data_IF_830857481340
#
_entry.id   IF_830857481340
#
_cell.length_a   1.000
_cell.length_b   1.000
_cell.length_c   1.000
_cell.angle_alpha   90.00
_cell.angle_beta   90.00
_cell.angle_gamma   90.00
#
_symmetry.space_group_name_H-M   'P 1'
#
loop_
_entity.id
_entity.type
_entity.pdbx_description
1 polymer ?
#
# COMPACT_ATOMS: atom_id res chain seq x y z
N UNK A 1 -1.36 -11.14 -38.87
CA UNK A 1 -0.59 -11.30 -37.09
C UNK A 1 -1.88 -10.82 -36.56
N UNK A 2 -1.97 -11.89 -35.54
CA UNK A 2 -2.96 -11.90 -34.26
C UNK A 2 -2.41 -10.74 -33.48
N UNK A 3 -3.15 -10.20 -32.77
CA UNK A 3 -2.78 -9.21 -31.38
C UNK A 3 -2.77 -10.05 -30.17
N UNK A 4 -2.13 -9.45 -29.57
CA UNK A 4 -2.01 -10.28 -28.67
C UNK A 4 -3.60 -9.96 -27.24
N UNK A 5 -3.65 -11.11 -26.47
CA UNK A 5 -4.96 -10.69 -25.82
C UNK A 5 -4.43 -9.66 -24.83
N UNK A 6 -5.78 -8.80 -24.37
CA UNK A 6 -5.23 -7.91 -22.86
C UNK A 6 -4.80 -8.88 -21.89
N UNK A 7 -3.50 -8.54 -21.24
CA UNK A 7 -3.29 -9.49 -19.62
C UNK A 7 -3.67 -7.93 -18.49
N UNK A 8 -4.53 -7.35 -18.54
CA UNK A 8 -5.50 -6.78 -17.81
C UNK A 8 -5.95 -7.86 -17.07
N UNK A 9 -5.69 -7.18 -15.28
CA UNK A 9 -6.75 -8.33 -14.25
C UNK A 9 -7.53 -7.29 -13.15
N UNK A 10 -8.40 -7.90 -12.50
CA UNK A 10 -8.95 -7.65 -12.15
C UNK A 10 -7.96 -7.44 -10.12
N UNK A 11 -9.13 -6.60 -9.21
CA UNK A 11 -8.44 -6.66 -7.97
C UNK A 11 -8.84 -8.08 -7.35
N UNK A 12 -9.45 -8.80 -8.05
CA UNK A 12 -9.95 -10.49 -7.21
C UNK A 12 -8.54 -11.14 -6.96
N UNK A 13 -8.57 -11.53 -6.22
CA UNK A 13 -7.31 -12.35 -5.51
C UNK A 13 -6.22 -11.87 -5.16
N UNK A 14 -6.46 -10.16 -4.48
CA UNK A 14 -5.82 -9.49 -3.56
C UNK A 14 -5.58 -9.97 -2.60
N UNK A 15 -4.25 -10.51 -1.53
CA UNK A 15 -4.02 -10.61 -0.09
C UNK A 15 -3.40 -9.08 0.57
N UNK A 16 -4.01 -8.82 1.44
CA UNK A 16 -3.32 -7.77 2.27
C UNK A 16 -2.72 -9.10 3.30
N UNK A 17 -0.96 -8.52 3.97
CA UNK A 17 -1.03 -9.50 5.56
C UNK A 17 -0.09 -8.02 6.09
N UNK A 18 -0.35 -8.34 7.04
CA UNK A 18 0.35 -7.24 8.25
C UNK A 18 1.23 -8.14 9.19
N UNK A 19 2.23 -7.61 10.01
CA UNK A 19 3.13 -8.21 10.69
C UNK A 19 2.27 -8.46 12.09
N UNK A 20 2.01 -9.05 12.63
CA UNK A 20 1.64 -9.11 14.11
C UNK A 20 1.52 -8.44 15.59
N UNK A 21 3.57 -8.24 14.83
CA UNK A 21 4.22 -7.20 15.67
C UNK A 21 5.51 -7.19 15.04
N UNK A 22 6.20 -5.63 15.74
CA UNK A 22 7.05 -5.43 14.90
C UNK A 22 8.40 -6.08 14.56
N UNK A 23 8.54 -6.95 15.76
CA UNK A 23 9.31 -8.51 15.39
C UNK A 23 8.71 -9.62 14.96
N UNK A 24 7.62 -9.39 14.75
CA UNK A 24 7.48 -10.63 14.02
C UNK A 24 7.90 -10.97 12.27
N UNK A 25 8.15 -11.91 11.38
CA UNK A 25 8.70 -12.08 10.60
C UNK A 25 7.48 -13.09 9.03
N UNK A 26 6.62 -13.46 10.14
CA UNK A 26 5.45 -13.56 8.97
C UNK A 26 4.37 -12.33 9.22
N UNK A 27 3.45 -12.56 7.93
CA UNK A 27 2.28 -11.79 7.89
C UNK A 27 0.86 -12.47 7.84
N UNK A 28 0.49 -12.16 8.87
CA UNK A 28 -0.83 -12.35 9.20
C UNK A 28 -2.20 -12.00 7.87
N UNK A 29 -2.99 -12.17 7.50
CA UNK A 29 -3.45 -11.85 6.16
C UNK A 29 -4.95 -11.13 6.81
N UNK A 30 -5.23 -10.00 6.44
CA UNK A 30 -5.96 -9.36 6.92
C UNK A 30 -7.33 -9.82 6.28
N UNK A 31 -8.59 -10.42 7.17
CA UNK A 31 -10.05 -10.88 6.25
C UNK A 31 -10.62 -9.62 5.40
N UNK A 32 -10.99 -10.18 4.34
CA UNK A 32 -12.05 -9.43 3.39
C UNK A 32 -11.78 -8.21 2.85
N UNK A 33 -10.64 -8.06 2.54
CA UNK A 33 -10.16 -6.44 1.70
C UNK A 33 -11.53 -6.51 0.10
N UNK A 34 -12.21 -5.31 0.54
CA UNK A 34 -13.02 -4.80 -0.77
C UNK A 34 -12.23 -4.09 -1.50
N UNK A 35 -11.63 -2.94 -1.58
CA UNK A 35 -10.61 -2.27 -2.31
C UNK A 35 -9.14 -1.98 -1.87
N UNK A 36 -8.29 -1.70 -2.26
CA UNK A 36 -7.30 -1.06 -1.84
C UNK A 36 -6.84 0.36 -3.06
N UNK A 37 -5.99 0.96 -2.40
CA UNK A 37 -5.03 1.76 -3.23
C UNK A 37 -4.23 1.76 -3.32
N UNK A 38 -3.48 1.25 -3.65
CA UNK A 38 -1.37 1.30 -3.19
C UNK A 38 -0.90 2.30 -3.49
N UNK A 39 0.05 2.45 -2.31
CA UNK A 39 1.02 3.86 -2.48
C UNK A 39 1.51 4.36 -3.68
N UNK A 40 1.54 5.41 -3.92
CA UNK A 40 1.76 6.03 -4.92
C UNK A 40 3.18 7.03 -4.89
N UNK A 41 4.36 6.89 -4.92
CA UNK A 41 5.58 6.94 -4.79
C UNK A 41 5.86 7.91 -5.88
N UNK A 42 6.03 9.35 -5.34
CA UNK A 42 6.66 10.67 -5.98
C UNK A 42 7.84 10.85 -5.79
N UNK A 43 8.92 11.44 -6.76
CA UNK A 43 10.15 12.27 -6.41
C UNK A 43 10.06 13.34 -6.36
N UNK A 44 10.31 13.93 -5.23
CA UNK A 44 10.64 15.68 -5.74
C UNK A 44 11.68 16.28 -6.33
N UNK A 45 11.38 17.28 -7.27
CA UNK A 45 12.30 17.80 -8.26
C UNK A 45 12.51 19.11 -7.54
N UNK A 46 14.33 18.87 -8.01
CA UNK A 46 14.70 20.21 -7.28
C UNK A 46 15.43 20.98 -8.73
N UNK A 47 15.34 22.34 -8.61
CA UNK A 47 15.44 23.08 -9.89
C UNK A 47 16.68 23.42 -9.72
N UNK A 48 17.97 23.08 -10.37
CA UNK A 48 19.02 23.64 -10.54
C UNK A 48 19.64 24.46 -11.60
N UNK A 49 18.64 25.29 -12.08
CA UNK A 49 18.88 26.15 -13.08
C UNK A 49 19.95 27.47 -12.86
N UNK A 50 20.58 27.45 -13.43
CA UNK A 50 21.50 29.09 -13.25
C UNK A 50 21.66 29.85 -14.42
N UNK A 51 22.38 30.70 -14.41
CA UNK A 51 22.44 31.91 -15.29
C UNK A 51 23.29 31.29 -16.71
N UNK A 52 24.22 30.05 -16.94
CA UNK A 52 24.80 29.45 -17.95
C UNK A 52 23.42 28.54 -18.70
N UNK A 53 22.37 27.93 -17.99
CA UNK A 53 21.51 26.98 -18.45
C UNK A 53 21.52 26.53 -19.85
N UNK A 54 21.87 25.91 -20.51
CA UNK A 54 21.59 25.97 -21.90
C UNK A 54 20.48 26.34 -22.64
N UNK A 55 20.17 26.74 -23.58
CA UNK A 55 18.99 27.37 -24.25
C UNK A 55 18.12 28.04 -23.20
N UNK A 56 18.60 28.55 -22.27
CA UNK A 56 17.50 29.80 -21.53
C UNK A 56 16.36 28.09 -20.87
N UNK A 57 16.73 27.32 -20.92
CA UNK A 57 15.81 26.20 -20.57
C UNK A 57 15.99 25.57 -19.02
N UNK A 58 14.86 25.50 -17.87
CA UNK A 58 15.01 25.40 -16.77
C UNK A 58 15.50 23.88 -16.59
N UNK A 59 16.18 23.57 -15.57
CA UNK A 59 17.35 22.52 -14.88
C UNK A 59 16.79 21.94 -13.95
N UNK A 60 16.26 20.76 -13.96
CA UNK A 60 15.63 19.87 -12.83
C UNK A 60 16.65 18.76 -12.21
N UNK A 61 16.60 18.27 -11.05
CA UNK A 61 16.98 17.30 -10.74
C UNK A 61 16.15 16.07 -9.77
N UNK A 62 16.51 15.16 -9.37
CA UNK A 62 15.71 14.30 -8.71
C UNK A 62 16.00 14.58 -7.43
N UNK A 63 14.83 14.25 -6.59
CA UNK A 63 14.65 14.64 -4.98
C UNK A 63 14.62 13.28 -4.08
N UNK A 64 14.39 13.34 -3.11
CA UNK A 64 13.87 12.33 -2.08
C UNK A 64 12.44 12.12 -2.54
N UNK A 65 12.38 10.64 -2.67
CA UNK A 65 11.15 9.78 -3.01
C UNK A 65 10.31 9.96 -1.92
N UNK A 66 9.03 10.34 -1.99
CA UNK A 66 7.89 10.32 -0.99
C UNK A 66 6.86 8.71 -1.44
N UNK A 67 7.27 8.02 -0.68
CA UNK A 67 6.52 6.33 -0.90
C UNK A 67 5.14 6.49 -0.90
N UNK A 68 4.40 7.55 -0.22
CA UNK A 68 3.06 7.53 -0.34
C UNK A 68 2.05 7.19 0.66
N UNK A 69 0.87 7.10 0.52
CA UNK A 69 0.12 6.92 1.37
C UNK A 69 -0.73 5.49 0.89
N UNK A 70 -1.25 4.18 1.68
CA UNK A 70 -1.25 3.44 1.22
C UNK A 70 -3.33 3.31 2.52
N UNK A 71 -4.26 3.43 1.31
CA UNK A 71 -5.43 2.78 1.96
C UNK A 71 -6.33 2.13 1.37
N UNK A 72 -6.83 1.28 2.13
CA UNK A 72 -7.54 0.05 1.89
C UNK A 72 -8.84 -0.11 2.74
N UNK A 73 -10.54 -0.59 2.09
CA UNK A 73 -11.27 -0.80 2.94
C UNK A 73 -11.20 -2.37 2.98
N UNK A 74 -12.12 -2.78 4.08
CA UNK A 74 -12.56 -4.29 4.20
C UNK A 74 -13.85 -4.15 4.59
N UNK A 75 -14.51 -5.28 5.02
CA UNK A 75 -15.52 -5.80 5.65
C UNK A 75 -15.43 -5.67 7.06
N UNK A 76 -15.95 -5.10 7.80
CA UNK A 76 -15.76 -5.08 9.25
C UNK A 76 -16.64 -5.65 9.77
N UNK A 77 -15.75 -6.98 10.93
CA UNK A 77 -16.67 -7.88 11.69
C UNK A 77 -16.12 -6.98 13.14
N UNK A 78 -16.90 -6.52 14.01
CA UNK A 78 -16.65 -5.66 15.32
C UNK A 78 -16.09 -6.86 16.19
N UNK A 79 -14.60 -6.61 16.90
CA UNK A 79 -14.45 -7.50 17.88
C UNK A 79 -13.56 -8.58 17.21
N UNK A 80 -13.53 -8.45 15.71
CA UNK A 80 -12.31 -9.82 14.98
C UNK A 80 -11.46 -9.69 14.90
N UNK A 81 -10.26 -10.35 14.77
CA UNK A 81 -8.83 -10.37 15.19
C UNK A 81 -8.31 -9.33 14.13
N UNK A 82 -8.69 -9.24 12.81
CA UNK A 82 -8.35 -8.39 12.45
C UNK A 82 -8.56 -7.02 12.63
N UNK A 83 -9.72 -6.49 13.71
CA UNK A 83 -9.59 -4.66 13.88
C UNK A 83 -8.24 -5.04 15.35
N UNK A 84 -8.64 -6.25 15.96
CA UNK A 84 -7.42 -5.82 16.98
C UNK A 84 -6.09 -5.90 16.50
N UNK A 85 -5.50 -6.47 15.74
CA UNK A 85 -4.93 -6.72 14.78
C UNK A 85 -3.92 -4.87 14.21
N UNK A 86 -5.10 -4.09 13.59
CA UNK A 86 -5.27 -2.63 13.17
C UNK A 86 -5.04 -1.72 14.45
N UNK A 87 -5.97 -2.01 15.15
CA UNK A 87 -5.95 -1.01 16.29
C UNK A 87 -4.48 -1.37 16.87
N UNK A 88 -3.81 -2.41 17.40
CA UNK A 88 -3.06 -2.48 17.74
C UNK A 88 -1.92 -1.81 17.53
N UNK A 89 -1.54 -2.23 16.19
CA UNK A 89 -0.41 -1.43 15.34
C UNK A 89 -0.61 0.23 15.28
N UNK A 90 -2.12 1.03 15.09
CA UNK A 90 -2.33 1.90 15.55
C UNK A 90 -1.91 2.31 16.67
N UNK A 91 -2.04 1.41 17.83
CA UNK A 91 -2.00 2.36 18.68
C UNK A 91 -0.11 2.62 19.34
N UNK A 92 0.81 1.71 18.79
CA UNK A 92 1.99 1.45 18.58
C UNK A 92 2.72 2.65 18.45
N UNK A 93 1.78 3.42 17.10
CA UNK A 93 2.26 5.12 16.57
C UNK A 93 3.55 4.79 16.11
N UNK A 94 4.15 3.51 15.33
CA UNK A 94 5.45 2.68 14.75
C UNK A 94 4.59 2.49 13.60
N UNK A 95 5.48 2.41 12.75
CA UNK A 95 5.26 1.60 11.25
C UNK A 95 5.45 0.07 11.86
N UNK A 96 4.45 -0.71 10.79
CA UNK A 96 4.05 -2.05 10.96
C UNK A 96 4.65 -3.04 9.37
N UNK A 97 5.58 -3.98 9.39
CA UNK A 97 5.75 -4.40 7.83
C UNK A 97 4.21 -4.61 7.62
N UNK A 98 3.83 -4.50 6.03
CA UNK A 98 2.53 -4.88 5.56
C UNK A 98 2.94 -5.67 3.67
N UNK A 99 2.09 -6.25 3.52
CA UNK A 99 2.22 -7.20 2.26
C UNK A 99 1.30 -7.13 2.20
N UNK A 100 1.37 -6.24 0.67
CA UNK A 100 0.12 -6.68 -0.84
C UNK A 100 0.61 -8.07 -1.45
N UNK A 101 -0.30 -9.22 -1.80
CA UNK A 101 0.25 -9.71 -3.07
C UNK A 101 -0.83 -9.58 -3.97
N UNK A 102 -0.38 -9.81 -5.36
CA UNK A 102 -1.49 -9.49 -6.00
C UNK A 102 -1.60 -10.72 -6.59
N UNK A 103 -2.95 -10.87 -7.15
CA UNK A 103 -3.30 -12.00 -8.00
C UNK A 103 -2.33 -12.80 -8.87
N UNK A 104 -2.06 -12.24 -9.28
CA UNK A 104 -0.48 -12.99 -9.95
C UNK A 104 0.95 -13.62 -9.10
N UNK A 105 0.76 -12.98 -8.27
CA UNK A 105 1.52 -13.82 -7.04
C UNK A 105 3.02 -12.64 -6.75
N UNK A 106 3.08 -11.69 -7.66
CA UNK A 106 3.75 -10.33 -7.14
C UNK A 106 3.37 -9.59 -5.76
N UNK A 107 4.38 -9.44 -5.11
CA UNK A 107 4.17 -8.76 -4.08
C UNK A 107 4.85 -8.04 -3.58
N UNK A 108 4.28 -7.20 -2.71
CA UNK A 108 4.68 -5.38 -2.61
C UNK A 108 5.02 -5.52 -1.07
N UNK A 109 6.17 -5.45 -0.58
CA UNK A 109 6.57 -4.98 1.03
C UNK A 109 6.73 -4.04 1.27
N UNK A 110 6.65 -3.47 2.72
CA UNK A 110 6.20 -2.03 3.39
C UNK A 110 6.09 -2.02 4.39
N UNK A 111 7.05 -0.85 5.02
CA UNK A 111 6.32 -0.84 6.38
C UNK A 111 5.29 0.66 6.07
N UNK A 112 4.29 0.23 7.10
CA UNK A 112 3.12 1.26 6.95
C UNK A 112 2.74 1.74 8.29
N UNK A 113 2.48 2.87 8.51
CA UNK A 113 2.13 3.76 9.86
C UNK A 113 0.73 3.78 9.26
N UNK A 114 -0.28 2.98 10.47
CA UNK A 114 -1.85 3.33 10.80
C UNK A 114 -1.57 4.69 10.61
N UNK A 115 -2.48 5.85 10.58
CA UNK A 115 -3.01 6.87 10.66
C UNK A 115 -4.10 6.84 11.31
N UNK A 116 -5.72 5.78 10.36
CA UNK A 116 -6.94 6.05 10.54
C UNK A 116 -7.51 5.13 10.38
N UNK A 117 -8.73 4.87 10.70
CA UNK A 117 -9.50 3.71 11.45
C UNK A 117 -11.05 4.26 10.93
N UNK A 118 -11.73 4.32 9.99
CA UNK A 118 -12.78 4.76 10.02
C UNK A 118 -13.98 3.57 9.32
N UNK A 119 -14.44 2.96 10.57
CA UNK A 119 -15.78 1.75 10.41
C UNK A 119 -17.16 2.82 9.86
N UNK A 120 -17.46 2.68 9.16
CA UNK A 120 -19.22 2.60 8.40
C UNK A 120 -20.44 1.67 8.64
N UNK A 121 -21.19 1.81 9.66
CA UNK A 121 -22.45 0.81 9.76
C UNK A 121 -24.00 1.34 9.05
N UNK A 122 -23.89 1.39 7.68
CA UNK A 122 -25.57 1.43 7.29
C UNK A 122 -26.05 0.81 7.56
N UNK A 123 -27.58 0.91 7.36
CA UNK A 123 -28.53 0.37 7.69
C UNK A 123 -28.90 -1.33 6.85
N UNK A 124 -29.30 -0.54 5.36
CA UNK A 124 -29.02 -1.88 4.64
C UNK A 124 -28.13 -2.58 4.08
N UNK A 125 -26.98 -2.06 4.54
CA UNK A 125 -25.75 -2.55 3.64
C UNK A 125 -24.71 -3.25 4.57
N UNK A 126 -23.71 -3.51 3.96
CA UNK A 126 -22.20 -4.22 5.30
C UNK A 126 -21.78 -3.40 5.86
N UNK A 127 -21.42 -3.74 6.88
CA UNK A 127 -20.27 -3.24 8.03
C UNK A 127 -19.46 -3.10 7.10
N UNK A 128 -18.13 -1.75 6.94
CA UNK A 128 -16.98 -1.70 6.13
C UNK A 128 -16.09 -0.61 7.27
N UNK A 129 -15.03 -1.09 6.31
CA UNK A 129 -14.22 -0.19 7.78
C UNK A 129 -12.76 0.21 6.73
N UNK A 130 -12.65 1.76 6.90
CA UNK A 130 -11.81 2.18 5.79
C UNK A 130 -10.33 2.85 6.88
N UNK A 131 -8.95 2.07 6.04
CA UNK A 131 -8.18 2.17 7.05
C UNK A 131 -7.19 2.88 6.19
N UNK A 132 -6.56 3.78 6.90
CA UNK A 132 -5.38 4.79 6.27
C UNK A 132 -4.24 4.97 6.67
N UNK A 133 -2.98 4.75 6.13
CA UNK A 133 -1.74 4.68 6.22
C UNK A 133 -0.37 4.97 5.84
N UNK A 134 0.18 5.88 6.09
CA UNK A 134 1.61 6.36 5.67
C UNK A 134 2.40 5.40 5.16
N UNK A 135 3.05 5.48 3.91
CA UNK A 135 4.60 4.59 4.02
C UNK A 135 5.89 5.02 4.26
N UNK A 136 6.64 4.34 5.07
CA UNK A 136 7.68 4.60 5.81
C UNK A 136 9.13 4.31 5.23
N UNK A 137 9.66 4.56 4.55
CA UNK A 137 10.98 3.86 3.73
C UNK A 137 10.43 3.37 2.62
N UNK A 138 11.35 2.41 2.01
CA UNK A 138 11.40 2.13 0.66
C UNK A 138 10.07 0.71 0.47
N UNK A 139 9.60 0.83 -0.79
CA UNK A 139 8.45 -0.14 -1.18
C UNK A 139 9.63 -1.17 -1.94
N UNK A 140 9.70 -2.77 -1.61
CA UNK A 140 10.37 -3.96 -1.86
C UNK A 140 9.00 -4.50 -3.12
N UNK A 141 9.44 -4.79 -4.34
CA UNK A 141 8.39 -5.19 -5.10
C UNK A 141 9.18 -6.59 -5.35
N UNK A 142 8.72 -7.75 -4.92
CA UNK A 142 9.06 -9.03 -5.65
C UNK A 142 8.52 -9.97 -6.79
N UNK A 143 9.46 -10.30 -7.66
CA UNK A 143 8.58 -10.96 -8.67
C UNK A 143 7.34 -11.92 -8.14
N UNK A 144 6.79 -12.53 -8.91
CA UNK A 144 5.81 -13.96 -8.73
C UNK A 144 6.97 -14.84 -8.39
N UNK A 145 6.75 -16.05 -7.43
CA UNK A 145 7.31 -17.17 -7.42
C UNK A 145 7.45 -18.14 -9.00
N UNK A 146 8.70 -18.59 -9.06
CA UNK A 146 8.57 -19.40 -10.48
C UNK A 146 8.17 -18.39 -11.25
N UNK A 147 8.04 -17.24 -11.45
CA UNK A 147 7.98 -16.21 -12.52
C UNK A 147 9.17 -16.65 -13.62
N UNK A 148 8.61 -16.20 -15.00
CA UNK A 148 9.56 -16.11 -15.89
C UNK A 148 9.60 -14.55 -16.64
#
# INVERSE_FOLDING_TARGET
MAAAKSQAMTGLGIVIGMKAAAAATTYTDIGEPIEITPPEQMDDEIEVTHFNSPGGVKEFIGGLTDPGECTFTINYIPGGPTETLILGAKSERRPRGFQLVWPNGVKWTFDLLIRGFQPTAPLNDRLTAEITGRVSGSIVITPAPGGN
#
